data_IF_283393995682
#
_entry.id   IF_283393995682
#
_cell.length_a   1.000
_cell.length_b   1.000
_cell.length_c   1.000
_cell.angle_alpha   90.00
_cell.angle_beta   90.00
_cell.angle_gamma   90.00
#
_symmetry.space_group_name_H-M   'P 1'
#
loop_
_entity.id
_entity.type
_entity.pdbx_description
1 polymer ?
#
# COMPACT_ATOMS: atom_id res chain seq x y z
N UNK A 1 10.50 31.63 -10.86
CA UNK A 1 11.66 30.38 -11.09
C UNK A 1 10.18 29.33 -11.40
N UNK A 2 11.38 27.98 -11.47
CA UNK A 2 10.64 26.73 -12.04
C UNK A 2 9.94 26.19 -11.34
N UNK A 3 8.64 26.15 -11.94
CA UNK A 3 7.47 25.63 -11.00
C UNK A 3 7.92 24.10 -10.72
N UNK A 4 7.45 24.12 -9.25
CA UNK A 4 8.05 22.26 -9.13
C UNK A 4 6.68 21.34 -9.06
N UNK A 5 6.84 20.46 -9.77
CA UNK A 5 6.03 19.53 -9.69
C UNK A 5 5.60 18.86 -8.49
N UNK A 6 4.16 19.03 -8.25
CA UNK A 6 3.43 18.61 -6.95
C UNK A 6 3.52 17.44 -6.86
N UNK A 7 4.08 16.80 -5.60
CA UNK A 7 4.26 15.21 -5.57
C UNK A 7 3.52 15.24 -4.31
N UNK A 8 2.21 13.61 -3.84
CA UNK A 8 1.67 13.44 -2.88
C UNK A 8 1.97 12.23 -2.33
N UNK A 9 2.41 11.63 -1.33
CA UNK A 9 2.38 10.41 -1.06
C UNK A 9 1.05 9.81 -0.16
N UNK A 10 0.59 8.68 -1.02
CA UNK A 10 -0.26 8.02 -0.15
C UNK A 10 0.13 6.90 0.47
N UNK A 11 -0.31 6.79 2.22
CA UNK A 11 0.70 5.49 3.49
C UNK A 11 -0.59 4.78 3.71
N UNK A 12 -0.87 4.18 4.98
CA UNK A 12 -1.72 3.37 5.54
C UNK A 12 -1.48 2.17 5.07
N UNK A 13 -1.82 1.39 6.56
CA UNK A 13 -2.34 -0.28 6.60
C UNK A 13 -2.43 -0.56 5.45
N UNK A 14 -1.93 -1.52 5.86
CA UNK A 14 -2.34 -2.67 4.53
C UNK A 14 -3.75 -3.01 4.54
N UNK A 15 -4.37 -3.00 3.33
CA UNK A 15 -5.54 -3.69 3.25
C UNK A 15 -6.33 -2.58 3.58
N UNK A 16 -6.24 -1.11 3.85
CA UNK A 16 -7.06 -0.17 3.66
C UNK A 16 -7.66 1.18 2.56
N UNK A 17 -6.90 0.08 1.44
CA UNK A 17 -7.66 0.47 0.00
C UNK A 17 -7.28 1.36 -0.57
N UNK A 18 -5.61 1.42 -0.70
CA UNK A 18 -4.46 2.21 -1.16
C UNK A 18 -4.69 1.96 -2.53
N UNK A 19 -4.78 1.06 -2.74
CA UNK A 19 -5.12 0.61 -4.51
C UNK A 19 -5.95 1.00 -4.95
N UNK A 20 -7.66 0.70 -4.28
CA UNK A 20 -8.46 1.38 -4.99
C UNK A 20 -8.85 2.42 -4.92
N UNK A 21 -8.51 3.14 -4.21
CA UNK A 21 -8.11 4.76 -4.25
C UNK A 21 -7.22 5.79 -5.45
N UNK A 22 -5.88 4.70 -5.80
CA UNK A 22 -5.56 5.03 -6.66
C UNK A 22 -5.58 4.75 -8.17
N UNK A 23 -6.61 3.71 -8.35
CA UNK A 23 -7.37 3.39 -9.32
C UNK A 23 -8.44 4.53 -9.86
N UNK A 24 -8.78 4.74 -8.64
CA UNK A 24 -10.33 5.30 -8.43
C UNK A 24 -9.69 7.33 -8.61
N UNK A 25 -8.43 7.44 -8.58
CA UNK A 25 -7.97 8.69 -8.57
C UNK A 25 -7.63 8.76 -10.06
N UNK A 26 -6.61 7.99 -10.54
CA UNK A 26 -6.91 7.95 -11.96
C UNK A 26 -7.78 7.44 -13.00
N UNK A 27 -8.87 7.46 -12.51
CA UNK A 27 -10.13 7.39 -13.48
C UNK A 27 -10.77 8.92 -13.38
N UNK A 28 -10.85 9.14 -12.00
CA UNK A 28 -11.54 10.75 -12.08
C UNK A 28 -10.59 12.40 -12.14
N UNK A 29 -9.38 12.16 -11.87
CA UNK A 29 -8.78 13.26 -12.32
C UNK A 29 -8.57 13.71 -13.58
N UNK A 30 -9.15 15.02 -13.73
CA UNK A 30 -8.85 15.80 -14.78
C UNK A 30 -7.55 15.77 -15.79
N UNK A 31 -6.76 15.58 -14.83
CA UNK A 31 -5.09 15.84 -15.19
C UNK A 31 -4.10 14.90 -15.57
N UNK A 32 -3.09 15.59 -15.97
CA UNK A 32 -1.84 14.27 -16.30
C UNK A 32 -1.82 14.09 -15.08
N UNK A 33 -1.69 12.89 -14.04
CA UNK A 33 -1.10 12.08 -13.34
C UNK A 33 -0.32 11.00 -13.29
N UNK A 34 1.29 11.39 -13.14
CA UNK A 34 2.08 9.95 -12.57
C UNK A 34 1.94 8.90 -11.32
N UNK A 35 1.94 7.75 -11.74
CA UNK A 35 1.68 7.29 -10.36
C UNK A 35 2.78 6.02 -9.65
N UNK A 36 3.64 6.14 -8.81
CA UNK A 36 4.91 5.57 -8.13
C UNK A 36 4.45 4.64 -7.28
N UNK A 37 4.82 3.41 -7.40
CA UNK A 37 4.62 2.22 -6.45
C UNK A 37 5.90 2.00 -5.42
N UNK A 38 6.08 1.98 -4.08
CA UNK A 38 7.09 1.82 -3.31
C UNK A 38 7.24 0.50 -2.73
N UNK A 39 6.38 -0.55 -3.85
CA UNK A 39 6.79 -1.90 -2.82
C UNK A 39 8.43 -2.85 -3.14
N UNK A 40 8.95 -2.49 -2.17
CA UNK A 40 10.26 -3.52 -2.40
C UNK A 40 10.08 -5.01 -2.58
N UNK A 41 11.03 -5.67 -3.82
CA UNK A 41 10.89 -7.25 -3.79
C UNK A 41 10.06 -7.74 -4.44
N UNK A 42 9.96 -8.58 -5.15
CA UNK A 42 9.10 -9.26 -6.17
C UNK A 42 7.86 -8.60 -7.05
N UNK A 43 8.02 -8.51 -8.46
CA UNK A 43 7.07 -8.82 -9.19
C UNK A 43 6.09 -7.61 -9.33
N UNK A 44 6.04 -7.04 -10.54
CA UNK A 44 5.06 -5.96 -10.65
C UNK A 44 4.13 -6.67 -11.35
N UNK A 45 3.37 -7.05 -9.98
CA UNK A 45 1.89 -7.23 -9.61
C UNK A 45 0.61 -6.11 -9.67
N UNK A 46 0.72 -5.02 -10.74
CA UNK A 46 0.07 -4.29 -11.34
C UNK A 46 0.07 -3.74 -12.25
N UNK A 47 0.82 -4.24 -13.43
CA UNK A 47 1.40 -3.29 -14.64
C UNK A 47 0.40 -3.59 -16.08
N UNK A 48 -1.06 -3.87 -15.46
CA UNK A 48 -2.29 -4.15 -16.36
C UNK A 48 -3.45 -3.44 -15.62
N UNK A 49 -2.81 -2.19 -15.05
CA UNK A 49 -4.26 -1.28 -14.43
C UNK A 49 -4.39 -0.06 -16.08
N UNK A 50 -4.51 -0.48 -16.98
CA UNK A 50 -4.89 -0.29 -17.89
C UNK A 50 -4.56 0.99 -18.25
N UNK A 51 -4.17 0.57 -19.81
CA UNK A 51 -4.39 1.69 -21.03
C UNK A 51 -5.15 2.90 -21.57
N UNK A 52 -4.77 3.95 -20.98
CA UNK A 52 -4.98 5.21 -21.07
C UNK A 52 -3.93 6.09 -22.03
N UNK A 53 -4.07 6.35 -23.05
CA UNK A 53 -3.46 7.15 -24.31
C UNK A 53 -2.02 7.66 -23.83
N UNK A 54 -1.97 7.48 -22.84
CA UNK A 54 -0.48 8.72 -22.62
C UNK A 54 0.30 8.50 -20.93
N UNK A 55 0.30 6.88 -20.38
CA UNK A 55 1.04 6.59 -19.39
C UNK A 55 1.81 5.34 -19.72
N UNK A 56 3.42 5.82 -19.63
CA UNK A 56 4.38 4.44 -19.51
C UNK A 56 5.05 4.82 -18.12
N UNK A 57 4.94 3.16 -17.51
CA UNK A 57 5.76 3.22 -16.31
C UNK A 57 7.39 2.99 -16.61
N UNK A 58 7.87 3.98 -15.73
CA UNK A 58 9.18 3.30 -15.48
C UNK A 58 9.89 2.18 -14.57
N UNK A 59 10.22 1.37 -14.82
CA UNK A 59 10.94 0.32 -14.40
C UNK A 59 11.94 0.96 -13.24
N UNK A 60 11.83 0.58 -12.10
CA UNK A 60 12.27 1.04 -10.93
C UNK A 60 13.27 -0.75 -10.89
N UNK A 61 14.71 -0.63 -11.76
CA UNK A 61 15.14 -2.03 -11.14
C UNK A 61 15.55 -2.16 -10.15
N UNK A 62 15.49 -3.33 -8.96
CA UNK A 62 15.35 -3.54 -7.95
C UNK A 62 16.73 -3.46 -7.32
N UNK A 63 17.21 -3.44 -6.20
CA UNK A 63 18.41 -3.73 -5.38
C UNK A 63 18.54 -2.68 -4.04
N UNK A 64 18.51 -3.66 -2.88
CA UNK A 64 18.66 -2.97 -1.62
C UNK A 64 20.50 -2.77 -1.63
N UNK A 65 20.47 -1.38 -1.41
CA UNK A 65 21.65 -1.05 -0.55
C UNK A 65 20.75 0.37 0.10
N UNK A 66 21.05 0.77 1.06
CA UNK A 66 20.03 2.04 1.69
C UNK A 66 20.51 3.22 1.87
N UNK A 67 21.46 3.47 0.47
CA UNK A 67 21.82 4.92 -0.29
C UNK A 67 21.61 4.94 -1.29
N UNK A 68 21.62 3.65 -2.16
CA UNK A 68 20.99 3.38 -3.63
C UNK A 68 19.73 4.08 -4.41
N UNK A 69 18.81 3.44 -3.01
CA UNK A 69 17.45 4.01 -3.16
C UNK A 69 16.72 5.08 -3.59
N UNK A 70 17.52 6.09 -2.11
CA UNK A 70 17.51 7.50 -2.59
C UNK A 70 17.51 7.92 -4.27
N UNK A 71 18.93 7.66 -4.55
CA UNK A 71 19.28 8.20 -6.07
C UNK A 71 19.19 7.46 -7.33
N UNK A 72 18.15 5.99 -7.09
CA UNK A 72 17.04 5.15 -8.34
C UNK A 72 15.80 5.85 -7.79
N UNK A 73 14.95 6.30 -6.57
CA UNK A 73 14.47 7.34 -6.43
C UNK A 73 13.81 8.61 -7.39
N UNK A 74 15.36 9.34 -7.01
CA UNK A 74 15.52 10.45 -7.37
C UNK A 74 15.40 10.26 -9.14
N UNK A 75 16.12 9.29 -9.39
CA UNK A 75 16.48 9.36 -10.90
C UNK A 75 15.42 9.45 -11.67
N UNK A 76 14.31 8.46 -10.96
CA UNK A 76 12.93 8.04 -11.76
C UNK A 76 12.07 9.11 -11.21
N UNK A 77 11.82 9.57 -10.52
CA UNK A 77 10.85 11.36 -10.26
C UNK A 77 11.40 11.57 -11.48
N UNK A 78 12.92 12.33 -11.66
CA UNK A 78 13.18 13.35 -12.54
C UNK A 78 13.31 12.57 -14.20
N UNK A 79 13.31 11.78 -14.30
CA UNK A 79 12.81 10.74 -15.66
C UNK A 79 11.24 10.80 -15.72
N UNK A 80 10.26 10.59 -15.38
CA UNK A 80 8.98 10.90 -15.18
C UNK A 80 8.61 12.77 -15.75
N UNK A 81 9.67 13.25 -14.84
CA UNK A 81 9.18 14.98 -14.96
C UNK A 81 9.98 15.08 -16.77
N UNK A 82 10.87 14.51 -16.97
CA UNK A 82 11.32 14.96 -18.20
C UNK A 82 10.68 14.08 -19.29
N UNK A 83 10.54 12.87 -19.03
CA UNK A 83 9.50 12.56 -20.46
C UNK A 83 8.20 12.27 -20.12
N UNK A 84 7.80 12.43 -19.09
CA UNK A 84 6.11 12.10 -18.94
C UNK A 84 5.59 13.79 -18.79
N UNK A 85 6.41 14.69 -18.32
CA UNK A 85 5.82 15.79 -17.81
C UNK A 85 4.10 15.57 -17.14
N UNK A 86 4.27 14.98 -16.56
CA UNK A 86 2.72 15.10 -15.67
C UNK A 86 2.47 16.61 -14.52
N UNK A 87 0.98 16.49 -15.05
CA UNK A 87 0.92 17.71 -13.71
C UNK A 87 0.31 17.51 -12.17
N UNK A 88 1.25 16.61 -12.24
CA UNK A 88 1.01 15.99 -10.56
C UNK A 88 1.81 14.44 -10.63
N UNK A 89 2.70 14.11 -9.37
CA UNK A 89 3.35 12.57 -8.84
C UNK A 89 2.53 11.89 -7.89
N UNK A 90 2.47 10.76 -7.41
CA UNK A 90 1.06 10.09 -6.81
C UNK A 90 2.69 8.78 -6.32
N UNK A 91 3.16 9.05 -4.70
CA UNK A 91 3.99 8.20 -4.50
C UNK A 91 3.02 7.19 -3.28
N UNK A 92 3.08 5.82 -4.00
CA UNK A 92 2.51 5.25 -3.24
C UNK A 92 3.35 4.17 -2.22
N UNK A 93 3.54 4.26 -0.47
CA UNK A 93 4.31 3.51 0.04
C UNK A 93 3.73 2.16 0.50
N UNK A 94 4.55 0.99 1.15
CA UNK A 94 3.63 -0.18 1.49
C UNK A 94 3.28 0.01 2.01
N UNK A 95 2.24 -0.61 2.55
CA UNK A 95 1.80 -0.79 4.19
C UNK A 95 2.01 -0.79 5.22
N UNK A 96 3.64 -1.03 5.16
CA UNK A 96 4.10 -1.39 6.33
C UNK A 96 5.03 -0.53 6.45
N UNK A 97 5.16 0.49 5.94
CA UNK A 97 6.21 1.32 5.56
C UNK A 97 6.20 3.00 6.50
N UNK A 98 7.07 3.14 7.07
CA UNK A 98 6.87 4.50 7.94
C UNK A 98 7.23 5.30 6.96
N UNK A 99 6.29 6.32 7.05
CA UNK A 99 6.25 7.72 6.07
C UNK A 99 7.13 8.27 5.98
N UNK A 100 7.69 8.89 7.23
CA UNK A 100 8.88 9.70 7.82
C UNK A 100 10.09 10.01 6.93
N UNK A 101 10.40 8.93 6.28
CA UNK A 101 12.04 8.53 5.64
C UNK A 101 11.75 9.15 4.26
N UNK A 102 10.46 8.79 3.82
CA UNK A 102 10.84 8.66 2.02
C UNK A 102 10.06 10.71 2.01
N UNK A 103 9.07 10.84 2.75
CA UNK A 103 8.59 12.58 3.22
C UNK A 103 10.28 13.17 3.24
N UNK A 104 10.95 13.25 4.28
CA UNK A 104 12.30 13.71 4.79
C UNK A 104 12.91 13.62 3.21
N UNK A 105 13.49 12.73 2.46
CA UNK A 105 14.12 12.39 1.46
C UNK A 105 13.61 13.35 0.05
N UNK A 106 11.74 13.30 -0.02
CA UNK A 106 11.22 14.19 -1.51
C UNK A 106 11.12 15.53 -0.70
N UNK A 107 11.50 15.87 0.27
CA UNK A 107 12.05 17.67 1.03
C UNK A 107 13.45 17.76 0.85
N UNK A 108 14.30 16.76 0.96
CA UNK A 108 15.67 17.49 0.94
C UNK A 108 16.13 17.46 -0.25
N UNK A 109 15.81 15.96 -0.51
CA UNK A 109 16.91 15.53 -2.24
C UNK A 109 15.88 15.42 -3.58
N UNK A 110 14.85 16.03 -3.54
CA UNK A 110 14.22 16.17 -4.77
C UNK A 110 13.85 17.60 -5.27
N UNK A 111 14.50 18.38 -6.10
CA UNK A 111 14.68 19.87 -6.15
C UNK A 111 13.67 20.04 -7.43
N UNK A 112 13.25 19.31 -8.04
CA UNK A 112 12.33 19.28 -8.81
C UNK A 112 10.87 19.08 -8.85
N UNK A 113 10.40 18.98 -7.73
CA UNK A 113 9.48 18.50 -6.97
C UNK A 113 9.20 19.33 -5.80
N UNK A 114 7.56 19.42 -5.44
CA UNK A 114 7.39 19.89 -4.21
C UNK A 114 6.39 19.17 -3.79
N UNK A 115 6.36 18.14 -2.09
CA UNK A 115 6.07 17.78 -1.43
C UNK A 115 4.69 18.19 -1.15
N UNK A 116 3.23 17.94 -2.02
CA UNK A 116 2.19 18.37 -1.53
C UNK A 116 1.35 18.59 -0.44
N UNK A 117 1.62 16.54 0.40
CA UNK A 117 1.29 16.12 1.09
C UNK A 117 1.63 14.90 1.26
N UNK A 118 0.76 14.09 2.14
CA UNK A 118 0.53 12.89 2.78
C UNK A 118 -0.51 12.66 2.92
N UNK A 119 -1.24 11.58 2.44
CA UNK A 119 -2.48 10.91 2.52
C UNK A 119 -2.82 9.82 3.36
N UNK A 120 -2.63 9.60 4.54
CA UNK A 120 -3.18 8.39 5.20
C UNK A 120 -4.23 7.50 4.49
N UNK A 121 -4.66 6.22 4.20
CA UNK A 121 -5.87 6.28 4.07
C UNK A 121 -5.78 4.73 5.24
N UNK A 122 -6.72 5.03 6.33
CA UNK A 122 -7.33 4.28 7.31
C UNK A 122 -8.76 2.86 7.17
N UNK A 123 -8.73 2.04 7.57
CA UNK A 123 -9.98 1.10 7.54
C UNK A 123 -10.83 1.00 8.67
N UNK A 124 -11.92 1.33 8.47
CA UNK A 124 -12.46 2.33 9.25
C UNK A 124 -13.11 0.95 10.19
N UNK A 125 -13.86 -0.21 9.77
CA UNK A 125 -13.90 -2.06 9.98
C UNK A 125 -12.90 -2.56 10.72
N UNK A 126 -11.86 -2.53 10.46
CA UNK A 126 -10.34 -2.86 11.05
C UNK A 126 -10.15 -2.09 12.27
N UNK A 127 -10.19 -0.74 12.48
CA UNK A 127 -10.09 0.33 13.51
C UNK A 127 -11.40 -0.46 14.57
N UNK A 128 -11.98 -0.96 14.32
CA UNK A 128 -12.98 -1.42 15.62
C UNK A 128 -12.71 -3.14 15.61
N UNK A 129 -12.41 -3.83 14.61
CA UNK A 129 -11.61 -4.48 15.19
C UNK A 129 -10.32 -5.08 15.83
N UNK A 130 -9.67 -4.41 15.47
CA UNK A 130 -8.69 -4.65 16.30
C UNK A 130 -7.67 -3.19 16.77
N UNK A 131 -8.73 -2.66 17.91
CA UNK A 131 -8.31 -1.03 18.46
C UNK A 131 -7.04 -0.63 19.45
N UNK A 132 -6.09 -1.92 19.30
CA UNK A 132 -4.84 -1.63 19.22
C UNK A 132 -4.11 -1.04 18.14
N UNK A 133 -3.53 0.08 18.22
CA UNK A 133 -2.63 0.58 16.94
C UNK A 133 -1.14 -0.12 17.11
N UNK A 134 -0.58 -0.93 15.91
CA UNK A 134 0.69 -1.02 15.79
C UNK A 134 1.34 0.48 15.66
N UNK A 135 3.01 0.11 16.10
CA UNK A 135 3.69 1.44 15.44
C UNK A 135 3.51 1.97 13.98
N UNK A 136 3.62 1.45 13.17
CA UNK A 136 3.90 1.92 11.95
C UNK A 136 2.59 2.48 11.71
N UNK A 137 1.24 2.24 11.76
CA UNK A 137 0.08 2.75 12.04
C UNK A 137 0.08 3.90 12.54
N UNK A 138 0.88 4.13 13.60
CA UNK A 138 0.75 5.49 14.55
C UNK A 138 1.29 6.66 13.59
N UNK A 139 2.73 6.04 13.50
CA UNK A 139 3.64 7.16 12.32
C UNK A 139 2.44 7.66 11.25
N UNK A 140 1.89 6.45 10.53
CA UNK A 140 1.62 6.89 9.21
C UNK A 140 0.12 7.91 9.58
N UNK A 141 -0.99 8.02 10.65
CA UNK A 141 -1.39 8.53 11.14
C UNK A 141 -0.49 10.17 11.51
N UNK A 142 0.29 10.01 12.32
CA UNK A 142 1.19 11.59 12.52
C UNK A 142 1.21 12.02 11.46
N UNK A 143 1.83 11.48 10.25
CA UNK A 143 2.54 12.10 9.16
C UNK A 143 1.73 12.56 8.37
N UNK A 144 0.07 12.41 8.41
CA UNK A 144 -1.11 12.61 7.74
C UNK A 144 -1.35 14.09 7.75
N UNK A 145 -1.58 14.77 6.30
CA UNK A 145 -2.10 15.90 6.23
C UNK A 145 -3.69 15.59 5.91
N UNK A 146 -3.87 14.62 5.53
CA UNK A 146 -5.23 14.23 5.49
C UNK A 146 -5.39 12.48 5.56
N UNK A 147 -6.45 12.14 6.40
CA UNK A 147 -6.45 10.60 6.59
C UNK A 147 -7.81 10.69 5.85
N UNK A 148 -7.94 9.66 4.77
CA UNK A 148 -8.88 9.00 4.49
C UNK A 148 -9.57 7.87 4.84
N UNK A 149 -10.29 8.02 5.59
CA UNK A 149 -11.63 7.10 6.51
C UNK A 149 -12.20 6.33 5.96
N UNK A 150 -11.40 4.82 5.36
CA UNK A 150 -12.23 4.11 4.02
C UNK A 150 -13.19 3.24 4.86
N UNK A 151 -14.34 2.60 4.27
CA UNK A 151 -14.88 1.77 4.32
C UNK A 151 -16.10 1.66 5.38
N UNK A 152 -16.24 2.74 5.77
CA UNK A 152 -17.06 3.54 5.92
C UNK A 152 -18.67 3.29 6.13
N UNK A 153 -19.34 2.37 5.28
CA UNK A 153 -20.31 1.73 5.17
C UNK A 153 -20.39 0.22 6.08
N UNK A 154 -19.28 0.24 6.90
CA UNK A 154 -18.97 -1.56 7.74
C UNK A 154 -19.58 -1.23 8.39
N UNK A 155 -19.26 0.16 9.40
CA UNK A 155 -19.31 0.67 10.80
C UNK A 155 -20.39 1.58 11.03
N UNK A 156 -20.78 1.42 12.32
CA UNK A 156 -21.66 1.88 12.82
C UNK A 156 -21.70 3.46 12.95
N UNK A 157 -22.26 4.34 13.28
CA UNK A 157 -22.44 6.21 13.54
C UNK A 157 -21.87 5.96 14.49
N UNK A 158 -21.70 5.42 15.83
CA UNK A 158 -21.11 5.53 17.58
C UNK A 158 -19.75 4.96 16.89
N UNK A 159 -19.38 3.89 16.10
CA UNK A 159 -18.12 3.72 15.64
C UNK A 159 -17.19 4.63 15.37
N UNK A 160 -17.52 5.18 13.87
CA UNK A 160 -17.04 5.84 13.22
C UNK A 160 -17.04 7.49 14.63
N UNK A 161 -17.62 7.83 14.83
CA UNK A 161 -17.49 8.96 16.22
C UNK A 161 -16.28 8.36 16.88
N UNK A 162 -16.30 7.32 17.59
CA UNK A 162 -14.86 6.67 18.20
C UNK A 162 -14.08 6.84 17.67
N UNK A 163 -14.14 6.09 16.56
CA UNK A 163 -12.55 6.04 15.57
C UNK A 163 -11.99 7.58 15.21
N UNK A 164 -12.93 8.74 14.72
CA UNK A 164 -12.58 9.70 14.54
C UNK A 164 -12.13 10.72 15.58
N UNK A 165 -12.44 10.11 16.96
CA UNK A 165 -11.88 11.12 18.40
C UNK A 165 -10.21 10.51 18.83
N UNK A 166 -10.35 9.08 17.88
CA UNK A 166 -9.31 8.34 18.47
C UNK A 166 -7.90 8.94 17.79
N UNK A 167 -8.47 8.97 16.25
CA UNK A 167 -7.60 9.63 15.17
C UNK A 167 -7.01 11.21 15.76
N UNK A 168 -8.19 11.96 15.84
CA UNK A 168 -7.79 12.93 16.03
C UNK A 168 -6.82 13.27 17.83
N UNK A 169 -7.03 12.42 18.27
CA UNK A 169 -5.98 12.17 19.74
C UNK A 169 -4.58 11.72 19.32
N UNK A 170 -4.27 11.90 17.98
CA UNK A 170 -3.03 11.15 17.46
C UNK A 170 -2.60 11.85 16.52
N UNK A 171 -3.58 12.72 15.73
CA UNK A 171 -3.36 14.10 14.93
C UNK A 171 -4.20 14.84 14.96
N UNK A 172 -4.27 16.30 15.56
CA UNK A 172 -5.21 17.28 15.64
C UNK A 172 -4.91 18.10 14.43
N UNK A 173 -4.15 18.20 13.37
CA UNK A 173 -4.36 18.47 12.13
C UNK A 173 -4.37 18.14 10.93
N UNK A 174 -4.74 16.87 11.09
CA UNK A 174 -5.44 15.97 10.09
C UNK A 174 -6.63 16.42 9.61
N UNK A 175 -6.46 16.19 8.16
CA UNK A 175 -8.11 16.43 7.80
C UNK A 175 -9.05 14.77 7.36
N UNK A 176 -9.66 14.94 8.17
CA UNK A 176 -10.58 13.42 8.25
C UNK A 176 -11.40 13.59 7.21
N UNK A 177 -11.39 12.86 6.30
CA UNK A 177 -12.39 12.49 4.77
C UNK A 177 -12.62 10.88 4.65
N UNK A 178 -14.14 10.94 4.73
CA UNK A 178 -14.74 9.59 4.53
C UNK A 178 -14.78 9.15 3.19
N UNK A 179 -14.55 7.62 3.38
CA UNK A 179 -14.88 7.21 2.03
C UNK A 179 -15.50 5.67 1.99
N UNK A 180 -15.68 5.10 0.88
CA UNK A 180 -16.61 3.89 0.97
C UNK A 180 -15.81 3.20 -0.42
N UNK A 181 -15.76 2.29 -0.48
CA UNK A 181 -14.21 1.85 -1.44
C UNK A 181 -13.37 2.66 -2.03
N UNK A 182 -13.07 3.58 -1.22
CA UNK A 182 -11.78 4.50 -2.14
C UNK A 182 -12.64 5.99 -2.86
N UNK A 183 -14.15 5.97 -2.87
CA UNK A 183 -14.20 6.96 -3.89
C UNK A 183 -14.14 8.23 -3.34
N UNK A 184 -13.89 8.88 -3.38
CA UNK A 184 -13.63 10.69 -2.84
C UNK A 184 -13.80 11.57 -4.16
N UNK A 185 -13.75 12.80 -3.89
CA UNK A 185 -13.54 13.83 -5.06
C UNK A 185 -11.75 13.47 -4.91
N UNK A 186 -11.02 13.31 -6.01
CA UNK A 186 -9.78 13.42 -6.01
C UNK A 186 -9.48 15.13 -5.60
N UNK A 187 -10.06 15.97 -6.03
CA UNK A 187 -9.83 17.71 -5.64
C UNK A 187 -9.40 17.74 -4.47
N UNK A 188 -10.49 17.16 -3.68
CA UNK A 188 -10.14 16.91 -1.64
C UNK A 188 -8.96 16.48 -1.35
N UNK A 189 -7.75 15.50 -2.33
CA UNK A 189 -6.81 15.20 -1.78
C UNK A 189 -5.51 15.99 -2.36
N UNK A 190 -5.39 16.37 -3.09
CA UNK A 190 -4.31 17.38 -3.79
C UNK A 190 -4.72 19.34 -3.67
N UNK A 191 -3.60 19.93 -3.63
CA UNK A 191 -3.62 20.66 -3.06
C UNK A 191 -2.96 21.56 -1.46
N UNK A 192 -2.59 20.41 -0.67
CA UNK A 192 -2.82 20.66 0.43
C UNK A 192 -1.29 21.82 0.59
N UNK A 193 -0.17 21.85 -0.09
CA UNK A 193 0.11 23.00 -0.25
C UNK A 193 1.25 22.98 1.37
N UNK A 194 1.25 21.74 2.08
CA UNK A 194 2.22 21.51 3.05
C UNK A 194 3.45 22.51 3.18
N UNK A 195 3.66 22.89 4.33
CA UNK A 195 4.67 23.61 4.61
C UNK A 195 5.03 23.19 6.23
N UNK A 196 4.34 22.37 6.12
CA UNK A 196 5.54 21.07 7.49
C UNK A 196 6.54 20.60 7.04
N UNK A 197 8.10 20.73 7.60
CA UNK A 197 9.08 20.21 7.35
C UNK A 197 8.95 19.39 8.55
N UNK A 198 9.63 17.62 7.92
CA UNK A 198 9.78 16.67 8.64
C UNK A 198 11.05 16.49 8.82
N UNK A 199 11.39 16.38 10.33
CA UNK A 199 12.51 15.87 10.48
C UNK A 199 13.23 14.88 10.09
N UNK A 200 14.42 14.97 10.47
CA UNK A 200 15.30 13.42 9.67
C UNK A 200 14.47 12.48 10.60
N UNK A 201 14.99 11.23 10.05
CA UNK A 201 13.97 10.24 10.41
C UNK A 201 14.61 9.84 11.65
N UNK A 202 14.68 9.33 12.95
CA UNK A 202 15.48 8.45 14.16
C UNK A 202 15.16 6.88 13.71
N UNK A 203 16.05 6.46 12.95
CA UNK A 203 16.21 5.00 12.46
C UNK A 203 15.54 4.12 13.30
N UNK A 204 14.91 3.59 13.65
CA UNK A 204 14.79 2.59 14.54
C UNK A 204 14.26 1.80 13.82
N UNK A 205 14.74 0.94 13.21
CA UNK A 205 14.48 -0.34 12.61
C UNK A 205 13.75 -1.39 13.71
N UNK A 206 12.37 -1.00 13.61
CA UNK A 206 11.95 -2.34 14.63
C UNK A 206 11.17 -3.42 14.03
N UNK A 207 12.13 -5.20 14.06
CA UNK A 207 11.20 -5.95 13.11
C UNK A 207 9.83 -6.61 13.42
N UNK A 208 9.41 -5.37 13.32
CA UNK A 208 7.64 -5.78 13.72
C UNK A 208 7.56 -6.85 12.89
N UNK A 209 7.78 -6.75 11.39
CA UNK A 209 7.20 -7.96 10.17
C UNK A 209 8.12 -8.33 9.72
N UNK A 210 7.98 -9.54 9.36
CA UNK A 210 8.62 -10.63 8.69
C UNK A 210 8.22 -11.17 7.33
N UNK A 211 8.50 -11.37 6.50
CA UNK A 211 7.74 -12.21 5.65
C UNK A 211 8.53 -13.34 5.20
N UNK A 212 7.85 -14.43 4.20
CA UNK A 212 8.69 -15.45 3.57
C UNK A 212 8.02 -15.67 2.24
N UNK A 213 8.01 -16.46 1.27
CA UNK A 213 7.61 -16.79 0.10
C UNK A 213 7.37 -18.23 -0.10
N UNK A 214 6.23 -19.07 -1.03
CA UNK A 214 6.05 -19.83 -0.87
C UNK A 214 6.42 -20.17 -2.32
N UNK A 215 6.57 -21.08 -2.87
CA UNK A 215 6.54 -21.28 -4.04
C UNK A 215 6.80 -22.93 -4.95
N UNK A 216 5.93 -23.05 -5.66
CA UNK A 216 5.23 -24.88 -6.21
C UNK A 216 4.70 -24.56 -7.79
N UNK A 217 5.01 -25.55 -8.56
CA UNK A 217 4.53 -25.99 -9.75
C UNK A 217 3.49 -26.82 -9.96
N UNK A 218 3.04 -27.47 -8.02
CA UNK A 218 1.68 -28.27 -8.56
C UNK A 218 0.95 -27.10 -8.42
N UNK A 219 -0.54 -28.18 -8.92
CA UNK A 219 -1.81 -27.79 -8.84
C UNK A 219 -2.51 -27.32 -7.43
N UNK A 220 -3.45 -27.08 -7.22
CA UNK A 220 -3.50 -27.13 -5.71
C UNK A 220 -5.17 -28.07 -6.51
N UNK A 221 -5.43 -27.74 -4.88
CA UNK A 221 -6.84 -28.70 -4.78
C UNK A 221 -7.76 -26.80 -4.04
N UNK A 222 -8.46 -26.48 -4.69
CA UNK A 222 -9.21 -25.32 -4.76
C UNK A 222 -10.14 -25.31 -3.32
N UNK A 223 -10.87 -26.79 -2.97
CA UNK A 223 -11.59 -25.91 -1.53
C UNK A 223 -10.44 -26.01 -0.41
N UNK A 224 -9.53 -27.46 -0.53
CA UNK A 224 -8.57 -27.26 0.56
C UNK A 224 -7.89 -26.21 0.86
N UNK A 225 -7.03 -24.91 -0.75
CA UNK A 225 -6.50 -23.88 -0.36
C UNK A 225 -7.63 -22.55 0.48
N UNK A 226 -8.99 -22.59 -0.38
CA UNK A 226 -9.77 -21.67 0.26
C UNK A 226 -9.91 -22.13 2.13
N UNK A 227 -10.36 -23.64 2.39
CA UNK A 227 -10.33 -23.68 4.02
C UNK A 227 -9.11 -23.32 4.43
N UNK A 228 -7.63 -23.58 4.34
CA UNK A 228 -6.20 -23.15 4.53
C UNK A 228 -6.62 -21.55 4.90
N UNK A 229 -6.81 -20.50 3.75
CA UNK A 229 -7.11 -19.31 4.50
C UNK A 229 -7.70 -19.16 5.08
N UNK A 230 -9.45 -19.31 5.21
CA UNK A 230 -9.86 -19.07 6.22
C UNK A 230 -9.79 -19.60 7.63
N UNK A 231 -8.35 -20.63 7.59
CA UNK A 231 -7.95 -20.77 9.03
C UNK A 231 -6.97 -20.25 9.61
N UNK A 232 -6.12 -19.20 8.53
CA UNK A 232 -4.83 -18.00 8.51
C UNK A 232 -5.67 -17.15 9.97
N UNK A 233 -4.75 -17.19 10.73
CA UNK A 233 -4.58 -16.44 12.31
C UNK A 233 -3.86 -15.12 12.19
N UNK A 234 -4.80 -14.45 13.41
CA UNK A 234 -4.23 -13.21 13.38
C UNK A 234 -3.29 -12.34 13.22
N UNK A 235 -1.96 -13.09 13.40
CA UNK A 235 -0.43 -12.59 13.08
C UNK A 235 -0.20 -12.84 11.56
N UNK A 236 -1.27 -13.30 10.40
CA UNK A 236 -0.94 -13.26 9.41
C UNK A 236 -1.41 -11.75 9.05
N UNK A 237 -0.73 -10.76 8.29
CA UNK A 237 -1.47 -9.51 8.36
C UNK A 237 -2.14 -9.58 7.33
N UNK A 238 -1.05 -9.91 5.79
CA UNK A 238 -1.40 -10.14 4.44
C UNK A 238 -0.68 -11.42 3.69
N UNK A 239 -1.88 -11.79 2.60
CA UNK A 239 -0.69 -13.28 1.94
C UNK A 239 -1.54 -12.46 0.90
N UNK A 240 -0.19 -12.63 -0.37
CA UNK A 240 -0.47 -12.40 -1.93
C UNK A 240 0.17 -13.47 -3.01
N UNK A 241 -0.62 -13.66 -3.72
CA UNK A 241 0.31 -14.13 -5.17
C UNK A 241 -0.49 -14.74 -6.34
N UNK A 242 0.00 -15.95 -6.72
CA UNK A 242 -0.73 -16.60 -7.14
C UNK A 242 -1.48 -17.91 -7.09
N UNK A 243 -2.00 -18.18 -7.31
CA UNK A 243 -2.43 -19.90 -7.30
C UNK A 243 -2.85 -20.59 -8.43
N UNK A 244 -2.66 -21.73 -8.35
CA UNK A 244 -2.84 -22.61 -9.79
C UNK A 244 -3.98 -23.75 -9.18
N UNK A 245 -5.26 -23.75 -9.99
CA UNK A 245 -6.01 -24.09 -9.46
C UNK A 245 -5.84 -25.54 -11.16
N UNK A 246 -7.30 -26.43 -10.91
CA UNK A 246 -7.11 -26.96 -12.35
C UNK A 246 -7.88 -26.05 -13.90
N UNK A 247 -8.55 -25.16 -13.26
CA UNK A 247 -9.39 -24.44 -13.95
C UNK A 247 -8.38 -23.04 -14.80
N UNK A 248 -7.47 -23.14 -14.15
CA UNK A 248 -6.56 -21.69 -14.06
C UNK A 248 -5.77 -21.38 -13.37
N UNK A 249 -5.60 -20.64 -13.18
CA UNK A 249 -3.97 -19.63 -12.24
C UNK A 249 -5.21 -18.53 -11.73
N UNK A 250 -4.77 -17.82 -10.14
CA UNK A 250 -5.66 -16.92 -9.70
C UNK A 250 -4.53 -15.99 -9.08
N UNK A 251 -5.13 -14.87 -9.05
CA UNK A 251 -4.38 -13.65 -8.32
C UNK A 251 -5.15 -14.03 -6.92
N UNK A 252 -4.39 -13.93 -5.89
CA UNK A 252 -4.90 -14.29 -4.25
C UNK A 252 -4.52 -13.05 -3.72
N UNK A 253 -5.75 -12.36 -3.29
CA UNK A 253 -5.46 -11.26 -2.30
C UNK A 253 -5.62 -11.78 -0.95
N UNK A 254 -4.78 -11.97 0.35
CA UNK A 254 -5.49 -11.50 2.05
C UNK A 254 -5.03 -10.80 2.60
N UNK A 255 -5.93 -9.91 3.43
CA UNK A 255 -5.76 -9.06 4.23
C UNK A 255 -6.67 -9.41 5.30
N UNK A 256 -5.78 -9.16 7.00
CA UNK A 256 -6.61 -9.73 8.03
C UNK A 256 -7.94 -10.30 8.21
N UNK A 257 -7.74 -11.48 7.27
CA UNK A 257 -9.05 -12.39 7.15
C UNK A 257 -10.00 -12.27 6.60
N UNK A 258 -9.64 -11.56 5.49
CA UNK A 258 -10.44 -11.23 4.42
C UNK A 258 -9.38 -11.46 3.18
N UNK A 259 -10.38 -12.38 1.73
CA UNK A 259 -9.72 -12.60 1.01
C UNK A 259 -10.50 -13.14 -0.56
N UNK A 260 -9.63 -12.69 -1.63
CA UNK A 260 -10.75 -12.93 -2.91
C UNK A 260 -9.46 -13.55 -3.58
N UNK A 261 -10.15 -14.38 -5.10
CA UNK A 261 -9.41 -14.79 -6.18
C UNK A 261 -10.02 -14.09 -7.37
N UNK A 262 -9.44 -13.72 -7.76
CA UNK A 262 -9.33 -13.26 -9.60
C UNK A 262 -8.35 -13.94 -10.44
N UNK A 263 -9.09 -14.73 -11.55
CA UNK A 263 -8.24 -15.25 -12.99
C UNK A 263 -6.93 -14.27 -13.24
N UNK A 264 -6.15 -15.25 -13.57
CA UNK A 264 -4.62 -14.84 -13.98
C UNK A 264 -3.83 -15.37 -14.89
N UNK A 265 -2.98 -14.91 -15.71
CA UNK A 265 -1.96 -15.70 -16.48
C UNK A 265 -0.32 -15.72 -15.80
N UNK A 266 -0.23 -16.68 -15.36
CA UNK A 266 1.40 -17.57 -14.90
C UNK A 266 1.68 -18.25 -15.22
N UNK A 267 2.90 -19.29 -14.84
CA UNK A 267 3.19 -20.42 -15.04
C UNK A 267 3.66 -21.53 -13.93
N UNK A 268 3.30 -20.75 -12.18
CA UNK A 268 3.62 -21.33 -11.21
C UNK A 268 2.63 -20.63 -10.21
N UNK A 269 2.42 -21.36 -8.87
CA UNK A 269 1.89 -21.09 -7.66
C UNK A 269 3.46 -20.62 -6.78
N UNK A 270 2.83 -18.91 -6.24
CA UNK A 270 3.71 -18.21 -5.65
C UNK A 270 3.02 -17.37 -4.80
N UNK A 271 3.34 -17.47 -3.40
CA UNK A 271 2.63 -16.72 -2.58
C UNK A 271 3.40 -16.24 -1.39
N UNK A 272 3.50 -15.15 -1.26
CA UNK A 272 4.41 -14.20 0.04
C UNK A 272 3.19 -14.06 1.12
N UNK A 273 3.73 -14.38 1.97
CA UNK A 273 2.67 -13.91 3.58
C UNK A 273 3.99 -12.65 4.20
N UNK A 274 2.79 -11.90 5.18
CA UNK A 274 3.76 -10.72 6.07
C UNK A 274 2.46 -10.76 7.11
N UNK A 275 3.67 -11.16 8.04
CA UNK A 275 2.63 -11.19 9.80
C UNK A 275 3.83 -10.90 10.34
N UNK A 276 3.14 -10.94 11.74
CA UNK A 276 4.27 -11.37 12.99
C UNK A 276 4.62 -12.16 13.64
N UNK A 277 5.69 -12.57 14.16
CA UNK A 277 6.43 -13.82 14.22
C UNK A 277 6.00 -15.07 13.04
N UNK A 278 6.45 -14.89 12.07
CA UNK A 278 5.95 -15.30 11.30
C UNK A 278 7.16 -16.59 11.29
N UNK A 279 8.44 -16.56 11.57
CA UNK A 279 9.77 -17.43 11.81
C UNK A 279 8.87 -18.76 12.76
N UNK A 280 8.22 -18.56 13.53
CA UNK A 280 7.33 -19.32 14.65
C UNK A 280 6.06 -20.42 13.98
N UNK A 281 5.36 -19.27 13.00
CA UNK A 281 4.20 -20.19 12.21
C UNK A 281 4.82 -20.24 10.66
N UNK A 282 5.72 -20.17 10.42
CA UNK A 282 6.16 -20.61 8.67
C UNK A 282 6.01 -21.79 8.56
N UNK A 283 6.19 -22.65 9.09
CA UNK A 283 6.44 -24.07 8.92
C UNK A 283 5.15 -24.96 8.79
N UNK A 284 4.14 -24.31 9.55
CA UNK A 284 2.63 -24.67 9.61
C UNK A 284 2.13 -24.34 8.50
N UNK A 285 2.54 -23.47 7.90
CA UNK A 285 1.89 -22.62 7.23
C UNK A 285 2.08 -23.42 5.91
N UNK A 286 3.71 -23.87 5.50
CA UNK A 286 3.86 -24.38 4.37
C UNK A 286 3.44 -25.89 4.40
N UNK A 287 3.22 -26.07 5.51
CA UNK A 287 2.60 -28.03 5.65
C UNK A 287 0.93 -28.07 5.23
N UNK A 288 0.44 -26.99 5.63
CA UNK A 288 -1.10 -26.76 5.34
C UNK A 288 -1.18 -26.30 3.48
N UNK A 289 -0.73 -25.27 3.08
CA UNK A 289 -0.07 -25.72 2.05
C UNK A 289 0.25 -26.76 1.01
N UNK A 290 1.14 -27.30 1.12
CA UNK A 290 1.50 -29.23 0.41
C UNK A 290 0.41 -29.71 0.76
N UNK A 291 -0.23 -29.76 1.95
CA UNK A 291 -1.59 -30.43 2.26
C UNK A 291 -2.46 -30.52 0.85
N UNK A 292 -2.41 -29.22 0.37
CA UNK A 292 -3.62 -28.60 -0.83
C UNK A 292 -2.85 -29.55 -2.49
N UNK A 293 -1.77 -29.79 -2.40
CA UNK A 293 -1.03 -29.80 -3.75
C UNK A 293 -1.45 -31.30 -4.20
N UNK A 294 -1.80 -31.18 -5.44
CA UNK A 294 -2.41 -32.14 -6.37
C UNK A 294 -1.51 -33.03 -7.03
#
# INVERSE_FOLDING_TARGET
MKIRTPLTVITGPLGSGKTTLLRHILEKFPKKIAILMNEFGEIAIDAKIIQGKNVQMADLGGGCVCCSLLGEFEAAVNEIIDTVDPDRIVVETTGVAEPDALVFDIQESLTKVRLDGVITVIDADAMVKYPSLGHTTRLQIEAADIILLNKTDLVSKSELLAIEKKLLAINEIASIVYAVRGQVDPELLFGIGRERVQAPPQHIHQPEFESFSYKSPATFNRQCFEEFVNSLQTDIYRAKGFVRFPEGIYLFNFVSGRWDLEPFVQEATELVFIGKNLSEIKVEIINKLKLCEQ
#
